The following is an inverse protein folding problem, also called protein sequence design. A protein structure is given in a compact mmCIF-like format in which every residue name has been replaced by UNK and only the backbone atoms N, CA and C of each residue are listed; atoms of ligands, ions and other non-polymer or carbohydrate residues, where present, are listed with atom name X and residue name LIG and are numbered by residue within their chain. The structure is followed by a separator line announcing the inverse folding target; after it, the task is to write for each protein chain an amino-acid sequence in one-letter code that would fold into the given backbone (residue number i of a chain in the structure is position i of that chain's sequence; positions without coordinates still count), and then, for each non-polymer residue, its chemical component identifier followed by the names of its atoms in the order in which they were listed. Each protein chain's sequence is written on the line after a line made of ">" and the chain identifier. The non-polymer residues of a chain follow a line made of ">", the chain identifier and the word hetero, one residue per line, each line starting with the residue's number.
data_IF_887154349728
#
_entry.id   IF_887154349728
#
_cell.length_a   1.000
_cell.length_b   1.000
_cell.length_c   1.000
_cell.angle_alpha   90.00
_cell.angle_beta   90.00
_cell.angle_gamma   90.00
#
_symmetry.space_group_name_H-M   'P 1'
#
loop_
_entity.id
_entity.type
_entity.pdbx_description
1 polymer ?
#
# COMPACT_ATOMS: atom_id res chain seq x y z
N UNK A 1 -13.55 -10.49 -5.90
CA UNK A 1 -12.12 -10.65 -5.94
C UNK A 1 -11.22 -10.18 -4.35
N UNK A 2 -10.83 -11.53 -4.15
CA UNK A 2 -9.76 -11.08 -2.77
C UNK A 2 -8.65 -10.73 -3.32
N UNK A 3 -8.21 -9.11 -3.40
CA UNK A 3 -6.75 -9.07 -3.99
C UNK A 3 -6.51 -8.98 -2.42
N UNK A 4 -4.86 -9.79 -2.53
CA UNK A 4 -4.07 -9.74 -0.99
C UNK A 4 -3.76 -8.45 -0.70
N UNK A 5 -3.63 -8.42 0.61
CA UNK A 5 -3.10 -6.87 1.23
C UNK A 5 -1.47 -6.95 1.23
N UNK A 6 -0.96 -6.13 0.57
CA UNK A 6 0.65 -6.38 0.59
C UNK A 6 1.30 -5.91 1.66
N UNK A 7 2.47 -6.24 1.80
CA UNK A 7 3.79 -5.69 3.14
C UNK A 7 4.22 -4.85 2.27
N UNK A 8 4.97 -4.35 3.22
CA UNK A 8 5.85 -2.91 2.56
C UNK A 8 6.64 -3.41 1.71
N UNK A 9 7.38 -4.82 1.90
CA UNK A 9 8.62 -5.34 0.71
C UNK A 9 7.58 -5.53 -0.48
N UNK A 10 6.65 -5.69 -0.39
CA UNK A 10 5.47 -6.53 -2.20
C UNK A 10 5.19 -4.89 -2.53
N UNK A 11 4.75 -4.11 -1.80
CA UNK A 11 4.56 -2.87 -2.25
C UNK A 11 5.59 -1.77 -3.09
N UNK A 12 7.16 -2.24 -2.52
CA UNK A 12 8.19 -1.81 -2.71
C UNK A 12 8.75 -2.36 -4.38
N UNK A 13 8.49 -3.71 -4.21
CA UNK A 13 8.58 -4.77 -5.27
C UNK A 13 7.45 -4.03 -6.43
N UNK A 14 6.36 -4.16 -5.71
CA UNK A 14 5.20 -4.08 -7.18
C UNK A 14 5.53 -2.37 -7.74
N UNK A 15 5.98 -1.42 -7.23
CA UNK A 15 6.09 -0.57 -7.42
C UNK A 15 7.61 -0.38 -8.64
N UNK A 16 8.49 -0.96 -8.06
CA UNK A 16 9.41 -0.90 -8.76
C UNK A 16 8.68 -1.69 -10.51
N UNK A 17 8.15 -2.67 -10.37
CA UNK A 17 7.57 -3.23 -11.73
C UNK A 17 6.58 -2.08 -12.19
N UNK A 18 5.87 -1.49 -11.65
CA UNK A 18 5.01 -0.52 -12.24
C UNK A 18 5.13 1.28 -12.25
N UNK A 19 6.46 1.43 -12.01
CA UNK A 19 6.87 2.65 -11.63
C UNK A 19 6.34 3.77 -12.62
N UNK A 20 5.73 3.99 -13.68
CA UNK A 20 5.12 4.96 -14.02
C UNK A 20 3.71 5.46 -13.92
N UNK A 21 3.20 4.48 -12.92
CA UNK A 21 2.01 4.58 -12.34
C UNK A 21 2.02 5.60 -10.72
N UNK A 22 3.03 5.45 -10.45
CA UNK A 22 3.36 6.42 -9.24
C UNK A 22 4.33 7.68 -9.15
N UNK A 23 3.71 8.59 -8.20
CA UNK A 23 4.38 9.85 -8.56
C UNK A 23 5.88 9.89 -7.70
N UNK A 24 6.25 10.73 -7.94
CA UNK A 24 7.65 10.84 -7.32
C UNK A 24 7.57 11.11 -5.35
N UNK A 25 6.55 11.78 -5.01
CA UNK A 25 6.09 11.66 -3.53
C UNK A 25 5.60 10.38 -2.93
N UNK A 26 4.67 9.32 -3.47
CA UNK A 26 4.40 8.02 -3.31
C UNK A 26 5.54 7.04 -3.71
N UNK A 27 7.08 7.46 -4.41
CA UNK A 27 8.26 6.72 -4.57
C UNK A 27 8.67 7.09 -3.19
N UNK A 28 9.01 8.26 -2.83
CA UNK A 28 9.66 8.78 -1.80
C UNK A 28 9.06 8.24 -0.22
N UNK A 29 7.99 8.05 -0.37
CA UNK A 29 7.07 7.53 1.04
C UNK A 29 7.45 6.29 1.02
N UNK A 30 7.67 4.91 0.28
CA UNK A 30 8.18 3.79 0.31
C UNK A 30 9.58 3.79 0.53
N UNK A 31 10.26 5.23 -0.04
CA UNK A 31 11.86 4.93 0.22
C UNK A 31 11.86 5.13 1.53
N UNK A 32 11.39 6.22 1.92
CA UNK A 32 11.37 6.85 3.90
C UNK A 32 11.27 5.17 4.70
N UNK A 33 9.88 4.52 4.30
CA UNK A 33 9.68 3.47 5.24
C UNK A 33 10.68 2.42 5.29
N UNK A 34 10.92 2.40 3.83
CA UNK A 34 12.26 1.20 4.11
C UNK A 34 13.25 1.60 4.35
N UNK A 35 13.48 2.67 4.39
CA UNK A 35 15.11 3.21 4.95
C UNK A 35 15.04 3.35 6.41
N UNK A 36 13.98 3.61 7.43
CA UNK A 36 13.48 3.28 8.49
C UNK A 36 14.02 1.60 8.70
N UNK A 37 13.43 1.06 8.59
CA UNK A 37 13.69 -0.15 8.81
C UNK A 37 15.41 -0.64 9.18
N UNK A 38 16.27 -0.26 7.92
CA UNK A 38 17.32 -0.04 8.38
C UNK A 38 18.14 0.39 9.03
N UNK A 39 17.98 1.35 9.97
CA UNK A 39 18.22 2.35 10.75
C UNK A 39 18.34 1.09 12.20
N UNK A 40 19.65 1.13 12.61
CA UNK A 40 20.14 0.32 13.80
C UNK A 40 19.14 0.18 14.80
N UNK A 41 18.31 1.32 15.33
CA UNK A 41 17.43 2.23 16.26
C UNK A 41 16.32 1.12 16.40
N UNK A 42 15.88 0.83 14.84
CA UNK A 42 14.82 0.62 14.66
C UNK A 42 14.78 -1.12 14.65
N UNK A 43 15.58 -2.03 14.67
CA UNK A 43 15.81 -3.34 14.49
C UNK A 43 15.01 -3.70 13.49
N UNK A 44 15.10 -3.10 12.07
CA UNK A 44 13.91 -3.89 11.19
C UNK A 44 12.93 -3.34 11.11
N UNK A 45 12.20 -2.48 11.69
CA UNK A 45 11.22 -2.43 12.04
C UNK A 45 10.31 -0.71 11.55
N UNK A 46 9.35 -0.49 11.00
CA UNK A 46 8.39 1.08 10.78
C UNK A 46 7.48 1.22 11.44
N UNK A 47 6.86 2.62 11.32
CA UNK A 47 6.05 3.04 11.76
C UNK A 47 5.04 3.73 11.46
N UNK A 48 3.70 2.52 11.32
CA UNK A 48 2.55 3.32 10.95
C UNK A 48 1.64 4.51 11.42
N UNK A 49 1.75 6.20 10.57
CA UNK A 49 1.47 7.16 11.36
C UNK A 49 2.42 7.38 12.31
N UNK A 50 3.69 7.09 12.32
CA UNK A 50 4.48 7.41 13.57
C UNK A 50 4.02 6.52 14.96
N UNK A 51 3.09 5.42 14.47
CA UNK A 51 2.14 5.30 16.33
C UNK A 51 2.36 3.29 16.29
N UNK A 52 1.76 2.87 15.33
CA UNK A 52 1.94 1.43 14.68
C UNK A 52 3.05 0.86 14.39
N UNK A 53 3.93 -0.01 15.43
CA UNK A 53 5.01 -1.14 14.62
C UNK A 53 5.08 -1.93 14.21
N UNK A 54 5.23 -1.87 12.94
CA UNK A 54 5.52 -3.14 11.93
C UNK A 54 6.49 -3.60 11.24
N UNK A 55 6.60 -4.91 10.97
CA UNK A 55 7.73 -5.39 10.31
C UNK A 55 7.54 -5.64 8.81
N UNK A 56 8.41 -5.54 7.80
CA UNK A 56 8.02 -5.41 6.22
C UNK A 56 7.53 -6.18 5.69
N UNK A 57 7.84 -7.69 6.30
CA UNK A 57 6.78 -8.29 5.98
C UNK A 57 5.19 -8.39 6.15
N UNK A 58 5.12 -7.96 7.47
CA UNK A 58 3.53 -7.91 7.96
C UNK A 58 2.50 -7.11 6.91
N UNK A 59 1.49 -7.63 6.99
CA UNK A 59 0.57 -7.38 5.73
C UNK A 59 -0.39 -6.24 6.46
N UNK A 60 0.15 -5.18 5.50
CA UNK A 60 -0.66 -3.83 5.65
C UNK A 60 -2.29 -3.49 5.02
N UNK A 61 -3.14 -4.51 6.51
CA UNK A 61 -4.07 -4.60 5.88
C UNK A 61 -4.93 -3.27 6.43
N UNK A 62 -6.30 -2.98 5.93
CA UNK A 62 -7.30 -1.81 6.63
C UNK A 62 -7.13 -1.35 7.72
N UNK A 63 -7.62 -2.87 9.13
CA UNK A 63 -7.73 -2.62 10.48
C UNK A 63 -6.29 -2.34 10.68
N UNK A 64 -5.35 -2.48 10.64
CA UNK A 64 -3.72 -1.54 10.49
C UNK A 64 -3.71 -0.45 10.64
N UNK A 65 -4.38 0.36 9.70
CA UNK A 65 -4.21 1.71 9.12
C UNK A 65 -5.49 2.57 10.02
N UNK A 66 -6.83 2.21 10.14
CA UNK A 66 -7.64 2.15 10.91
C UNK A 66 -6.97 2.18 12.61
N UNK A 67 -6.10 1.27 12.83
CA UNK A 67 -5.64 1.08 14.36
C UNK A 67 -4.39 2.02 14.09
N UNK A 68 -3.76 2.36 13.22
CA UNK A 68 -2.42 3.79 13.53
C UNK A 68 -3.52 5.14 13.79
N UNK A 69 -4.27 5.52 12.93
CA UNK A 69 -4.93 6.58 13.05
C UNK A 69 -5.48 6.81 14.57
N UNK A 70 -6.39 5.44 15.31
CA UNK A 70 -7.53 5.63 16.16
C UNK A 70 -6.19 5.95 17.40
N UNK A 71 -4.73 5.41 17.56
CA UNK A 71 -3.90 5.64 18.60
C UNK A 71 -3.21 6.91 18.41
N UNK A 72 -3.31 7.69 17.29
CA UNK A 72 -2.96 8.78 16.87
C UNK A 72 -3.91 9.74 17.38
N UNK A 73 -5.24 9.87 17.40
CA UNK A 73 -6.11 10.52 17.71
C UNK A 73 -6.17 10.77 19.08
N UNK A 74 -6.39 9.61 19.73
CA UNK A 74 -6.49 8.98 21.06
C UNK A 74 -4.67 9.57 21.79
N UNK A 75 -3.77 9.74 21.22
CA UNK A 75 -2.42 10.42 21.87
C UNK A 75 -2.72 11.93 21.61
N UNK A 76 -3.22 12.52 20.52
CA UNK A 76 -3.41 13.75 20.81
C UNK A 76 -4.83 14.51 21.54
N UNK A 77 -5.49 13.84 22.05
CA UNK A 77 -6.70 13.85 23.40
C UNK A 77 -5.98 13.62 24.11
N UNK A 78 -4.68 12.63 24.53
CA UNK A 78 -4.22 12.73 26.13
C UNK A 78 -3.09 14.06 26.00
N UNK A 79 -2.30 13.89 25.12
CA UNK A 79 -1.08 14.80 25.10
C UNK A 79 -1.26 16.06 24.51
N UNK A 80 -2.19 16.77 23.84
CA UNK A 80 -2.24 17.60 23.35
C UNK A 80 -1.70 17.74 22.05
N UNK A 81 -1.18 18.75 21.07
CA UNK A 81 -0.40 19.32 20.22
C UNK A 81 1.03 19.09 20.37
N UNK A 82 2.17 19.40 19.50
CA UNK A 82 3.11 19.60 19.96
C UNK A 82 4.03 20.21 20.61
N UNK A 83 4.72 19.77 21.75
CA UNK A 83 5.42 20.88 22.49
C UNK A 83 6.35 21.56 21.85
N UNK A 84 7.20 21.05 21.02
CA UNK A 84 8.30 21.91 19.87
C UNK A 84 8.32 21.31 18.71
N UNK A 85 9.04 22.36 17.93
CA UNK A 85 9.37 22.31 16.18
C UNK A 85 9.76 21.04 15.95
N UNK A 86 10.26 20.48 16.73
CA UNK A 86 10.67 18.87 16.31
C UNK A 86 9.91 17.99 16.24
N UNK A 87 9.18 17.96 17.25
CA UNK A 87 8.02 17.60 17.72
C UNK A 87 7.13 17.56 16.49
N UNK A 88 6.60 18.81 15.53
CA UNK A 88 5.06 19.49 15.12
C UNK A 88 6.27 18.87 14.02
N UNK A 89 7.86 19.18 13.36
CA UNK A 89 7.73 18.17 12.21
C UNK A 89 7.91 16.83 11.90
N UNK A 90 7.92 16.31 13.09
CA UNK A 90 7.83 14.30 12.92
C UNK A 90 6.67 14.20 12.82
N UNK A 91 5.85 14.67 13.40
CA UNK A 91 4.07 14.56 13.35
C UNK A 91 4.15 14.97 11.76
N UNK A 92 4.27 16.08 11.12
CA UNK A 92 3.94 16.41 9.51
C UNK A 92 4.48 15.30 8.76
N UNK A 93 6.08 14.68 9.20
CA UNK A 93 6.87 13.66 8.43
C UNK A 93 5.87 12.29 8.47
N UNK A 94 5.50 12.04 9.54
CA UNK A 94 4.57 10.74 9.78
C UNK A 94 3.57 11.10 8.84
N UNK A 95 2.76 12.23 8.91
CA UNK A 95 1.37 12.45 8.08
C UNK A 95 1.72 11.98 7.09
N UNK A 96 2.30 13.24 6.29
CA UNK A 96 2.72 12.69 4.79
C UNK A 96 3.23 11.58 4.59
N UNK A 97 3.93 10.83 5.23
CA UNK A 97 4.78 9.06 5.15
C UNK A 97 3.14 8.26 4.97
N UNK A 98 1.77 8.51 5.69
CA UNK A 98 0.90 7.52 6.20
C UNK A 98 -0.51 7.87 4.70
N UNK A 99 -0.15 9.77 4.22
CA UNK A 99 -1.63 9.57 3.36
C UNK A 99 -0.57 9.35 2.21
N UNK A 100 0.85 9.28 1.84
CA UNK A 100 1.16 9.35 0.46
C UNK A 100 0.99 6.92 0.10
N UNK A 101 1.43 6.50 1.35
CA UNK A 101 1.06 5.40 2.02
C UNK A 101 -0.11 4.97 0.72
N UNK A 102 -1.26 5.21 2.00
CA UNK A 102 -2.78 5.05 1.11
C UNK A 102 -3.12 5.12 -0.49
N UNK A 103 -2.60 6.86 -0.93
CA UNK A 103 -2.84 6.46 -2.37
C UNK A 103 -1.71 5.44 -2.70
N UNK A 104 -0.76 4.78 -2.71
CA UNK A 104 0.07 3.82 -3.06
C UNK A 104 -0.90 2.55 -3.04
N UNK A 105 -1.83 2.38 -1.44
CA UNK A 105 -2.56 1.36 -2.21
C UNK A 105 -3.96 1.20 -2.68
N UNK A 106 -3.94 2.19 -2.40
CA UNK A 106 -5.22 2.65 -3.26
C UNK A 106 -4.76 2.32 -5.02
N UNK A 107 -3.73 3.03 -5.42
CA UNK A 107 -3.40 2.59 -7.21
C UNK A 107 -3.08 0.84 -7.20
N UNK A 108 -2.49 0.19 -6.10
CA UNK A 108 -2.27 -0.98 -5.95
C UNK A 108 -3.36 -1.83 -6.54
N UNK A 109 -4.22 -1.42 -5.69
CA UNK A 109 -5.88 -2.15 -5.77
C UNK A 109 -6.51 -1.92 -7.30
N UNK A 110 -6.33 -0.96 -7.03
CA UNK A 110 -7.04 -0.19 -8.43
C UNK A 110 -5.80 -0.88 -10.11
N UNK A 111 -4.67 -0.78 -10.17
CA UNK A 111 -3.85 -1.88 -11.17
C UNK A 111 -4.38 -3.34 -11.42
N UNK A 112 -4.25 -3.68 -9.81
CA UNK A 112 -4.89 -5.38 -9.61
C UNK A 112 -5.94 -5.37 -10.17
N UNK A 113 -6.94 -4.80 -9.74
CA UNK A 113 -8.29 -4.84 -10.38
C UNK A 113 -8.07 -4.73 -12.05
N UNK A 114 -7.82 -3.96 -12.29
CA UNK A 114 -7.84 -3.29 -13.60
C UNK A 114 -7.24 -4.63 -14.35
N UNK A 115 -5.78 -5.57 -13.98
CA UNK A 115 -5.64 -6.58 -14.94
C UNK A 115 -6.59 -7.96 -14.36
N UNK A 116 -6.83 -7.89 -13.34
CA UNK A 116 -8.06 -9.17 -12.91
C UNK A 116 -9.39 -8.82 -14.30
N UNK A 117 -9.72 -7.62 -14.51
CA UNK A 117 -11.16 -7.50 -15.62
C UNK A 117 -10.54 -7.26 -16.49
N UNK A 118 -9.08 -7.19 -17.04
CA UNK A 118 -8.33 -6.89 -18.61
C UNK A 118 -8.91 -7.42 -19.48
N UNK A 119 -10.54 -7.36 -20.53
CA UNK A 119 -10.91 -7.72 -21.43
C UNK A 119 -9.60 -8.87 -22.55
N UNK A 120 -9.95 -9.55 -23.16
CA UNK A 120 -9.24 -10.46 -24.29
C UNK A 120 -8.83 -9.66 -25.11
N UNK A 121 -7.88 -9.37 -25.93
CA UNK A 121 -7.32 -8.20 -27.27
C UNK A 121 -7.81 -8.95 -28.79
N UNK A 122 -8.34 -8.34 -29.37
CA UNK A 122 -10.02 -9.20 -30.40
C UNK A 122 -8.40 -9.43 -31.58
N UNK A 123 -7.68 -8.52 -31.53
CA UNK A 123 -6.16 -8.90 -32.54
C UNK A 123 -5.07 -10.07 -31.95
N UNK A 124 -5.29 -10.40 -30.80
CA UNK A 124 -4.27 -11.31 -30.55
C UNK A 124 -5.13 -12.78 -29.83
N UNK A 125 -5.35 -14.14 -30.91
CA UNK A 125 -5.85 -14.61 -30.09
C UNK A 125 -5.34 -15.63 -28.86
N UNK A 126 -4.31 -15.60 -28.54
CA UNK A 126 -3.38 -15.77 -27.54
C UNK A 126 -3.37 -14.86 -26.50
N UNK A 127 -4.20 -13.78 -26.10
CA UNK A 127 -4.34 -13.06 -25.26
C UNK A 127 -5.51 -13.18 -24.52
N UNK A 128 -5.85 -14.41 -23.64
CA UNK A 128 -7.22 -14.64 -23.17
C UNK A 128 -7.77 -13.82 -22.19
N UNK A 129 -7.20 -11.84 -22.06
CA UNK A 129 -7.66 -11.58 -21.32
C UNK A 129 -7.28 -11.78 -19.56
N UNK A 130 -7.67 -10.99 -18.71
CA UNK A 130 -7.88 -10.78 -17.14
C UNK A 130 -8.51 -12.29 -16.71
N UNK A 131 -8.02 -12.51 -15.44
CA UNK A 131 -8.37 -13.75 -15.22
C UNK A 131 -10.30 -14.18 -15.16
N UNK A 132 -10.76 -12.83 -14.75
CA UNK A 132 -12.25 -12.60 -15.03
C UNK A 132 -12.36 -13.02 -16.17
N UNK A 133 -12.42 -12.48 -17.36
CA UNK A 133 -12.52 -13.13 -18.47
C UNK A 133 -12.70 -14.79 -19.17
N UNK A 134 -11.08 -15.42 -18.56
CA UNK A 134 -10.84 -16.72 -18.25
C UNK A 134 -11.78 -17.40 -17.91
N UNK A 135 -12.06 -16.89 -16.66
CA UNK A 135 -12.99 -18.22 -15.85
C UNK A 135 -14.49 -18.00 -16.66
N UNK A 136 -15.06 -16.52 -16.68
CA UNK A 136 -16.34 -16.58 -17.89
C UNK A 136 -16.42 -17.43 -19.09
N UNK A 137 -15.43 -17.43 -19.81
CA UNK A 137 -15.74 -18.13 -20.76
C UNK A 137 -15.39 -19.72 -20.76
N UNK A 138 -14.34 -20.24 -19.89
CA UNK A 138 -14.69 -21.40 -19.34
C UNK A 138 -16.55 -22.06 -18.77
N UNK A 139 -16.98 -21.27 -17.97
CA UNK A 139 -17.94 -21.46 -17.93
C UNK A 139 -19.35 -21.54 -18.69
N UNK A 140 -18.97 -20.77 -19.57
CA UNK A 140 -20.06 -20.35 -20.55
C UNK A 140 -19.50 -21.87 -21.71
N UNK A 141 -18.67 -22.00 -21.71
CA UNK A 141 -18.13 -23.43 -22.09
C UNK A 141 -18.39 -25.04 -21.83
N UNK A 142 -18.74 -24.86 -20.51
CA UNK A 142 -19.24 -26.12 -20.02
C UNK A 142 -20.71 -26.94 -20.70
N UNK A 143 -21.65 -25.86 -20.86
CA UNK A 143 -22.95 -26.36 -21.80
C UNK A 143 -23.22 -26.46 -22.99
N UNK A 144 -22.37 -26.86 -24.09
CA UNK A 144 -22.43 -26.77 -25.23
C UNK A 144 -22.04 -28.59 -25.43
#
# INVERSE_FOLDING_TARGET
>A
MDIPEPSLYELRDFMNSNRDCFDKDEHKCITLYIGNTIEKYSHGKYWLKGQLQMTPKDKITKDKLLEAEEIDKRRFTEYGGPCNALEAASIREHNYKFENLQKVLAKYYDILTAEYLRPPEPTDPTNKGGLFYQKLAEQTLVGK
#
